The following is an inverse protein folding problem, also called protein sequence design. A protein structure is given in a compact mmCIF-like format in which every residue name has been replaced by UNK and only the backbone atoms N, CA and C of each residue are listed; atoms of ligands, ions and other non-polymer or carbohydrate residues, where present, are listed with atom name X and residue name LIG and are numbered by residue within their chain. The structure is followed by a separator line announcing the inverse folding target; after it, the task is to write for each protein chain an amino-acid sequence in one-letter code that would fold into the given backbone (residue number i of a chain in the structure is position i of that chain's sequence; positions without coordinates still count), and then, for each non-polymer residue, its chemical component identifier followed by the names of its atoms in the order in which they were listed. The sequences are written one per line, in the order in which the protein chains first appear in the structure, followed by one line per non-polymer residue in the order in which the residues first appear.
data_IF_245290883356
#
_entry.id   IF_245290883356
#
_cell.length_a   1.000
_cell.length_b   1.000
_cell.length_c   1.000
_cell.angle_alpha   90.00
_cell.angle_beta   90.00
_cell.angle_gamma   90.00
#
_symmetry.space_group_name_H-M   'P 1'
#
loop_
_entity.id
_entity.type
_entity.pdbx_description
1 polymer ?
#
# COMPACT_ATOMS: atom_id res chain seq x y z
N UNK A 1 15.58 -44.70 -4.51
CA UNK A 1 14.55 -45.14 -5.61
C UNK A 1 13.12 -44.69 -4.08
N UNK A 2 12.76 -43.23 -3.87
CA UNK A 2 12.08 -42.54 -2.63
C UNK A 2 10.90 -41.87 -3.37
N UNK A 3 9.96 -42.15 -3.18
CA UNK A 3 8.51 -41.31 -4.30
C UNK A 3 8.05 -40.17 -4.22
N UNK A 4 8.05 -39.71 -5.49
CA UNK A 4 7.60 -38.53 -5.41
C UNK A 4 5.78 -38.62 -5.32
N UNK A 5 5.20 -37.10 -4.85
CA UNK A 5 3.68 -37.19 -5.34
C UNK A 5 3.46 -36.68 -3.33
N UNK A 6 2.18 -35.31 -3.55
CA UNK A 6 1.49 -34.60 -3.92
C UNK A 6 1.73 -33.18 -3.73
N UNK A 7 0.97 -32.63 -4.50
CA UNK A 7 0.52 -30.90 -4.49
C UNK A 7 -0.35 -30.65 -3.37
N UNK A 8 -0.47 -29.81 -2.37
CA UNK A 8 -1.77 -29.08 -1.66
C UNK A 8 -3.06 -28.69 -2.31
N UNK A 9 -3.79 -29.87 -3.06
CA UNK A 9 -4.82 -28.54 -3.29
C UNK A 9 -5.52 -28.21 -2.02
N UNK A 10 -5.95 -26.58 -1.88
CA UNK A 10 -6.65 -25.67 -1.27
C UNK A 10 -7.88 -26.76 -1.01
N UNK A 11 -8.46 -27.09 0.14
CA UNK A 11 -9.31 -27.14 1.12
C UNK A 11 -10.19 -25.85 1.23
N UNK A 12 -10.81 -25.47 0.03
CA UNK A 12 -12.65 -24.28 0.87
C UNK A 12 -13.08 -24.95 1.80
N UNK A 13 -12.60 -24.68 3.31
CA UNK A 13 -13.31 -25.07 4.52
C UNK A 13 -13.92 -24.03 4.92
N UNK A 14 -15.46 -23.59 5.07
CA UNK A 14 -16.08 -22.66 5.51
C UNK A 14 -15.93 -21.93 6.91
N UNK A 15 -16.73 -20.99 6.65
CA UNK A 15 -17.63 -19.91 8.07
C UNK A 15 -16.42 -19.69 9.10
N UNK A 16 -16.16 -18.28 9.35
CA UNK A 16 -16.03 -17.88 10.45
C UNK A 16 -16.09 -16.31 9.94
N UNK A 17 -17.02 -15.38 10.32
CA UNK A 17 -16.87 -13.88 9.96
C UNK A 17 -15.78 -13.62 11.10
N UNK A 18 -14.96 -13.33 10.56
CA UNK A 18 -13.43 -12.57 10.98
C UNK A 18 -12.89 -11.26 9.92
N UNK A 19 -13.58 -10.38 10.18
CA UNK A 19 -12.30 -9.06 9.29
C UNK A 19 -11.18 -9.12 9.61
N UNK A 20 -10.89 -9.61 8.12
CA UNK A 20 -9.44 -10.80 8.14
C UNK A 20 -8.43 -9.50 8.26
N UNK A 21 -7.84 -8.97 9.01
CA UNK A 21 -6.08 -8.62 8.99
C UNK A 21 -5.90 -9.99 8.11
N UNK A 22 -6.12 -10.30 6.90
CA UNK A 22 -5.31 -11.28 6.36
C UNK A 22 -3.67 -10.45 5.78
N UNK A 23 -2.83 -11.14 6.30
CA UNK A 23 -1.28 -10.45 5.50
C UNK A 23 -1.49 -10.32 3.79
N UNK A 24 -1.04 -8.83 4.38
CA UNK A 24 -1.16 -7.82 3.03
C UNK A 24 -0.41 -8.60 1.66
N UNK A 25 -1.29 -9.30 0.56
CA UNK A 25 -1.03 -10.59 0.28
C UNK A 25 -0.83 -9.45 -1.40
N UNK A 26 -0.42 -8.63 -0.94
CA UNK A 26 -0.41 -7.61 -2.61
C UNK A 26 0.54 -6.45 -2.18
N UNK A 27 1.39 -5.47 -3.13
CA UNK A 27 1.99 -4.34 -2.94
C UNK A 27 0.71 -3.87 -3.39
N UNK A 28 0.80 -2.40 -2.82
CA UNK A 28 -0.78 -1.04 -2.83
C UNK A 28 0.47 -0.05 -3.25
N UNK A 29 -0.67 0.58 -4.38
CA UNK A 29 -0.36 1.79 -5.16
C UNK A 29 -1.32 2.87 -4.94
N UNK A 30 -1.49 3.79 -4.46
CA UNK A 30 -2.36 4.70 -3.99
C UNK A 30 -2.44 5.86 -5.09
N UNK A 31 -3.17 6.37 -6.20
CA UNK A 31 -3.06 7.49 -6.96
C UNK A 31 -3.62 8.60 -6.09
N UNK A 32 -2.73 9.79 -5.77
CA UNK A 32 -3.53 10.85 -5.33
C UNK A 32 -4.71 11.60 -5.82
N UNK A 33 -5.38 10.75 -6.92
CA UNK A 33 -6.55 11.08 -7.55
C UNK A 33 -7.74 10.03 -6.79
N UNK A 34 -7.33 9.45 -5.50
CA UNK A 34 -8.27 8.53 -4.96
C UNK A 34 -8.59 6.95 -5.73
N UNK A 35 -7.47 6.83 -6.32
CA UNK A 35 -7.70 5.25 -6.83
C UNK A 35 -6.21 4.62 -6.58
N UNK A 36 -6.69 2.77 -6.25
CA UNK A 36 -6.09 1.67 -5.69
C UNK A 36 -6.17 1.23 -6.93
N UNK A 37 -4.42 0.51 -6.83
CA UNK A 37 -3.85 -0.98 -7.79
C UNK A 37 -2.94 -1.35 -6.86
N UNK A 38 -3.66 -2.64 -6.88
CA UNK A 38 -2.85 -3.81 -5.62
C UNK A 38 -2.19 -4.71 -7.12
N UNK A 39 -1.27 -5.43 -6.87
CA UNK A 39 0.02 -6.04 -7.48
C UNK A 39 -0.09 -7.61 -6.42
N UNK A 40 -0.66 -8.46 -7.40
CA UNK A 40 -0.15 -9.97 -6.71
C UNK A 40 0.78 -10.72 -6.77
N UNK A 41 1.95 -9.75 -7.94
CA UNK A 41 3.01 -9.98 -8.28
C UNK A 41 4.09 -9.38 -8.45
N UNK A 42 5.68 -9.72 -8.09
CA UNK A 42 6.52 -8.50 -8.21
C UNK A 42 6.41 -7.96 -9.34
N UNK A 43 6.64 -6.37 -9.54
CA UNK A 43 6.23 -5.59 -10.15
C UNK A 43 7.38 -4.39 -10.01
N UNK A 44 7.92 -3.98 -10.97
CA UNK A 44 8.93 -2.85 -10.92
C UNK A 44 8.35 -0.96 -11.02
N UNK A 45 8.73 -0.63 -10.27
CA UNK A 45 8.18 0.92 -9.88
C UNK A 45 8.47 1.07 -11.42
N UNK A 46 9.41 1.23 -12.57
CA UNK A 46 8.78 1.73 -13.69
C UNK A 46 8.33 1.32 -15.07
N UNK A 47 7.32 -0.29 -14.28
CA UNK A 47 6.00 -1.01 -14.97
C UNK A 47 5.21 0.30 -14.98
N UNK A 48 4.69 0.80 -13.29
CA UNK A 48 3.51 1.37 -13.10
C UNK A 48 3.96 2.99 -13.88
N UNK A 49 5.14 3.59 -13.73
CA UNK A 49 5.41 4.76 -14.08
C UNK A 49 4.86 4.81 -15.41
N UNK A 50 5.28 3.89 -16.43
CA UNK A 50 4.92 3.36 -18.06
C UNK A 50 3.73 3.67 -17.92
N UNK A 51 2.92 3.30 -17.45
CA UNK A 51 1.09 3.18 -17.66
C UNK A 51 0.74 4.67 -17.18
N UNK A 52 1.36 5.38 -16.41
CA UNK A 52 1.01 6.84 -15.85
C UNK A 52 2.02 7.87 -16.14
N UNK A 53 1.97 8.51 -17.29
CA UNK A 53 3.02 9.64 -17.78
C UNK A 53 3.04 10.57 -16.93
N UNK A 54 3.65 11.12 -16.93
CA UNK A 54 3.91 12.66 -15.84
C UNK A 54 4.17 12.55 -14.15
N UNK A 55 4.11 11.07 -14.02
CA UNK A 55 3.77 10.47 -12.18
C UNK A 55 5.13 9.71 -12.30
N UNK A 56 5.44 9.76 -10.83
CA UNK A 56 6.22 8.54 -9.95
C UNK A 56 5.84 8.37 -8.81
N UNK A 57 6.72 7.26 -8.64
CA UNK A 57 5.83 6.49 -7.52
C UNK A 57 7.17 6.68 -6.22
N UNK A 58 6.76 6.68 -4.67
CA UNK A 58 6.88 7.09 -3.94
C UNK A 58 6.87 5.95 -2.77
N UNK A 59 7.34 5.49 -1.61
CA UNK A 59 7.51 4.73 -0.59
C UNK A 59 6.82 5.56 1.07
N UNK A 60 5.30 5.01 1.20
CA UNK A 60 4.72 5.69 1.97
C UNK A 60 6.04 5.81 3.44
N UNK A 61 6.94 5.10 3.44
CA UNK A 61 7.77 4.84 4.39
C UNK A 61 8.83 5.59 4.61
N UNK A 62 9.02 6.35 3.32
CA UNK A 62 9.97 7.59 3.15
C UNK A 62 9.82 8.51 2.92
N UNK A 63 8.69 8.84 3.14
CA UNK A 63 7.83 10.31 3.60
C UNK A 63 7.92 10.84 4.65
N UNK A 64 8.76 12.24 4.58
CA UNK A 64 8.78 12.78 5.71
C UNK A 64 8.63 14.04 5.50
N UNK A 65 8.24 14.84 7.34
CA UNK A 65 7.48 16.31 7.21
C UNK A 65 8.85 17.16 6.49
N UNK A 66 8.34 18.52 6.00
CA UNK A 66 9.02 19.25 5.34
C UNK A 66 10.43 18.60 4.92
N UNK A 67 10.58 17.43 4.03
CA UNK A 67 11.35 17.06 2.97
C UNK A 67 10.71 17.17 1.39
N UNK A 68 11.63 17.19 0.81
CA UNK A 68 10.41 16.35 -0.62
C UNK A 68 10.32 14.99 -0.86
N UNK A 69 9.64 14.80 -1.61
CA UNK A 69 8.87 13.34 -1.50
C UNK A 69 10.53 12.47 -2.32
N UNK A 70 11.02 11.28 -1.96
CA UNK A 70 12.05 10.85 -2.22
C UNK A 70 11.45 9.76 -3.77
N UNK A 71 12.10 10.03 -4.83
CA UNK A 71 11.29 9.16 -5.91
C UNK A 71 12.11 7.85 -5.92
N UNK A 72 11.02 6.63 -5.69
CA UNK A 72 11.36 5.43 -6.16
C UNK A 72 12.01 5.32 -7.89
N UNK A 73 13.02 5.04 -7.61
CA UNK A 73 13.73 4.15 -8.95
C UNK A 73 13.16 3.35 -9.72
N UNK A 74 13.15 3.60 -11.24
CA UNK A 74 12.25 2.85 -12.14
C UNK A 74 12.74 1.27 -12.14
N UNK A 75 13.87 1.06 -11.51
CA UNK A 75 14.19 -0.79 -11.37
C UNK A 75 13.81 -1.07 -10.11
N UNK A 76 13.34 -0.71 -9.10
CA UNK A 76 12.88 -0.88 -7.83
C UNK A 76 11.67 -1.48 -8.08
N UNK A 77 11.94 -2.83 -7.27
CA UNK A 77 10.48 -3.26 -7.52
C UNK A 77 9.42 -3.45 -6.46
N UNK A 78 8.23 -3.36 -6.15
CA UNK A 78 7.10 -2.87 -5.46
C UNK A 78 7.14 -4.31 -4.18
N UNK A 79 7.51 -3.98 -3.06
CA UNK A 79 7.31 -5.32 -2.39
C UNK A 79 5.86 -5.56 -1.60
N UNK A 80 5.90 -6.90 -1.71
CA UNK A 80 4.51 -7.26 -0.83
C UNK A 80 3.99 -6.67 0.31
N UNK A 81 2.74 -6.55 0.77
CA UNK A 81 2.93 -5.63 2.16
C UNK A 81 3.27 -4.14 2.12
N UNK A 82 3.31 -3.43 1.50
CA UNK A 82 3.84 -2.05 1.17
C UNK A 82 3.17 -0.88 0.57
N UNK A 83 3.22 -0.07 1.15
CA UNK A 83 2.28 1.29 0.59
C UNK A 83 3.23 2.08 -0.82
N UNK A 84 2.39 2.23 -1.37
CA UNK A 84 3.45 3.13 -2.51
C UNK A 84 1.91 4.38 -2.88
N UNK A 85 2.63 5.72 -3.11
CA UNK A 85 1.65 7.01 -3.45
C UNK A 85 2.41 6.81 -4.63
N UNK A 86 1.60 7.19 -6.24
CA UNK A 86 1.72 7.68 -7.40
C UNK A 86 1.24 9.05 -7.38
N UNK A 87 2.36 9.71 -7.67
CA UNK A 87 2.45 11.60 -7.44
C UNK A 87 2.89 11.94 -9.22
N UNK A 88 1.67 13.28 -9.45
CA UNK A 88 2.77 14.00 -10.30
C UNK A 88 3.71 14.42 -10.04
N UNK A 89 4.91 14.61 -11.44
CA UNK A 89 5.73 15.22 -11.19
C UNK A 89 6.32 16.37 -10.94
N UNK A 90 5.08 17.61 -10.87
CA UNK A 90 4.77 18.87 -10.66
C UNK A 90 4.72 18.85 -9.36
N UNK A 91 4.57 17.94 -8.24
CA UNK A 91 5.25 18.07 -7.10
C UNK A 91 5.80 17.67 -6.37
N UNK A 92 7.16 16.75 -7.04
CA UNK A 92 8.21 16.39 -6.78
C UNK A 92 9.14 17.14 -5.85
N UNK A 93 9.13 18.49 -6.08
CA UNK A 93 10.21 19.40 -5.77
C UNK A 93 9.32 20.14 -4.32
N UNK A 94 8.35 20.05 -4.22
CA UNK A 94 7.48 20.53 -2.94
C UNK A 94 8.13 20.21 -1.96
N UNK A 95 8.23 20.65 -0.77
CA UNK A 95 8.45 20.28 0.75
C UNK A 95 6.87 19.56 1.01
N UNK A 96 6.99 18.32 1.21
CA UNK A 96 5.49 17.64 2.47
C UNK A 96 5.12 18.44 3.63
N UNK A 97 4.09 19.25 3.78
CA UNK A 97 3.84 19.96 4.69
C UNK A 97 2.97 18.51 5.80
N UNK A 98 2.93 18.93 6.83
CA UNK A 98 1.53 18.09 7.78
C UNK A 98 0.28 18.22 7.12
N UNK A 99 0.13 18.81 6.59
CA UNK A 99 -1.54 19.15 5.85
C UNK A 99 -1.44 18.26 4.56
N UNK A 100 -0.52 18.08 3.62
CA UNK A 100 -0.52 17.59 2.65
C UNK A 100 -0.38 15.19 3.29
N UNK A 101 0.56 15.59 4.57
CA UNK A 101 0.82 14.05 4.83
C UNK A 101 -0.85 13.75 5.35
N UNK A 102 -1.35 13.96 5.95
CA UNK A 102 -2.80 14.51 6.16
C UNK A 102 -3.36 14.05 5.37
N UNK A 103 -3.61 14.80 4.00
CA UNK A 103 -4.64 14.46 2.75
C UNK A 103 -3.97 13.29 2.23
N UNK A 104 -2.92 12.55 1.83
CA UNK A 104 -1.91 11.05 1.66
C UNK A 104 -3.02 10.50 2.85
N UNK A 105 -2.90 10.08 3.94
CA UNK A 105 -3.03 9.33 5.24
C UNK A 105 -4.51 8.95 4.80
N UNK A 106 -5.79 10.07 4.88
CA UNK A 106 -7.04 10.30 4.50
C UNK A 106 -6.99 9.38 3.40
N UNK A 107 -6.79 9.91 2.39
CA UNK A 107 -6.75 9.21 0.61
C UNK A 107 -6.76 8.10 1.28
N UNK A 108 -5.33 7.74 1.51
CA UNK A 108 -5.07 6.28 1.57
C UNK A 108 -6.28 5.06 2.48
N UNK A 109 -6.60 5.77 3.79
CA UNK A 109 -7.53 5.02 4.84
C UNK A 109 -9.05 5.06 3.86
N UNK A 110 -9.49 5.66 2.69
CA UNK A 110 -10.65 5.55 2.36
C UNK A 110 -10.20 4.90 1.28
N UNK A 111 -9.63 4.62 0.52
CA UNK A 111 -9.47 3.28 -0.69
C UNK A 111 -8.60 2.04 0.00
N UNK A 112 -8.27 2.28 1.25
CA UNK A 112 -8.05 0.88 2.12
C UNK A 112 -9.16 0.31 2.29
N UNK A 113 -10.26 0.65 2.97
CA UNK A 113 -11.59 0.63 3.67
C UNK A 113 -10.39 0.28 5.22
N UNK A 114 -9.79 0.77 5.34
CA UNK A 114 -9.51 1.02 7.09
C UNK A 114 -10.43 1.21 7.66
N UNK A 115 -11.84 0.54 8.30
CA UNK A 115 -12.84 1.14 8.88
C UNK A 115 -11.53 1.38 10.33
N UNK A 116 -11.78 2.81 10.83
CA UNK A 116 -11.18 3.17 11.93
C UNK A 116 -12.34 2.70 12.81
N UNK A 117 -12.25 1.25 13.27
CA UNK A 117 -12.65 1.53 14.61
C UNK A 117 -12.05 2.11 15.66
N UNK A 118 -12.80 2.95 16.15
CA UNK A 118 -12.20 3.55 17.00
C UNK A 118 -12.52 3.09 18.51
N UNK A 119 -11.83 2.17 18.90
CA UNK A 119 -11.60 1.14 19.98
C UNK A 119 -11.26 2.07 20.68
N UNK A 120 -12.87 2.29 22.12
CA UNK A 120 -13.37 3.01 23.02
C UNK A 120 -12.19 2.19 23.71
N UNK A 121 -11.61 3.35 24.35
CA UNK A 121 -11.16 2.60 25.87
C UNK A 121 -11.74 1.98 26.60
N UNK A 122 -11.20 0.63 26.61
CA UNK A 122 -11.68 -0.23 28.08
C UNK A 122 -10.13 -0.19 28.43
N UNK A 123 -9.31 -0.19 29.28
CA UNK A 123 -10.51 -0.63 30.75
C UNK A 123 -9.50 -0.13 32.16
N UNK A 124 -10.07 1.55 32.19
CA UNK A 124 -9.61 1.82 33.34
C UNK A 124 -10.54 1.74 34.92
N UNK A 125 -10.18 0.11 35.16
CA UNK A 125 -11.01 -0.21 36.32
C UNK A 125 -10.24 -1.13 37.01
N UNK A 126 -9.17 -0.66 37.91
CA UNK A 126 -9.07 -1.40 38.94
C UNK A 126 -8.02 0.07 40.44
#
# INVERSE_FOLDING_TARGET
MGICISTPTMRAQRRGGGEGTGWPSTAKVIHVDGKLQEFKYPTTAGHVILQNPNCFLCSSESMNLDSCVPHLGDNEELEIGQIYFLMPLSQSNKLLSLSDLCILAVKASKVLGVKQNPTPSTFFQQ
#
